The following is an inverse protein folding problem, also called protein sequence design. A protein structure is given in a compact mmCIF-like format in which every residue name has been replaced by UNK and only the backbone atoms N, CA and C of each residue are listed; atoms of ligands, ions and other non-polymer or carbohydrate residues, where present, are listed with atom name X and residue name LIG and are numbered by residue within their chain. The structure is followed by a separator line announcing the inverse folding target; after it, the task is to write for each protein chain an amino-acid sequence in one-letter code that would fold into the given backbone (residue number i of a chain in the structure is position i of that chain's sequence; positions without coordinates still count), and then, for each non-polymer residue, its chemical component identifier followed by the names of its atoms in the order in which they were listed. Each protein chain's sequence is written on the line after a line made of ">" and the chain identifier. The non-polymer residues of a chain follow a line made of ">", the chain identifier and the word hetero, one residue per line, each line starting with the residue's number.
data_IF_819442918699
#
_entry.id   IF_819442918699
#
_cell.length_a   1.000
_cell.length_b   1.000
_cell.length_c   1.000
_cell.angle_alpha   90.00
_cell.angle_beta   90.00
_cell.angle_gamma   90.00
#
_symmetry.space_group_name_H-M   'P 1'
#
loop_
_entity.id
_entity.type
_entity.pdbx_description
1 polymer ?
#
# COMPACT_ATOMS: atom_id res chain seq x y z
N UNK A 1 -5.09 4.61 -15.30
CA UNK A 1 -5.61 5.26 -17.02
C UNK A 1 -6.04 6.95 -16.02
N UNK A 2 -4.78 8.17 -16.42
CA UNK A 2 -5.85 9.14 -15.86
C UNK A 2 -6.10 9.94 -16.88
N UNK A 3 -7.30 10.05 -16.57
CA UNK A 3 -8.13 10.98 -18.33
C UNK A 3 -7.45 12.27 -18.04
N UNK A 4 -7.09 12.73 -19.08
CA UNK A 4 -6.59 14.10 -19.44
C UNK A 4 -7.68 14.70 -20.15
N UNK A 5 -8.07 15.30 -19.37
CA UNK A 5 -9.17 16.32 -19.07
C UNK A 5 -8.53 17.96 -20.08
N UNK A 6 -8.89 17.93 -21.23
CA UNK A 6 -7.96 18.88 -21.84
C UNK A 6 -9.42 19.78 -21.74
N UNK A 7 -8.94 20.69 -20.75
CA UNK A 7 -10.27 21.68 -19.97
C UNK A 7 -9.98 22.91 -21.46
N UNK A 8 -9.43 23.35 -21.90
CA UNK A 8 -9.80 23.79 -23.29
C UNK A 8 -8.32 23.89 -24.31
N UNK A 9 -8.72 24.34 -25.42
CA UNK A 9 -7.54 24.59 -26.37
C UNK A 9 -8.33 25.90 -27.08
N UNK A 10 -7.82 27.35 -26.77
CA UNK A 10 -8.46 28.46 -26.97
C UNK A 10 -7.33 29.11 -28.44
N UNK A 11 -7.47 29.46 -29.14
CA UNK A 11 -6.93 30.14 -30.39
C UNK A 11 -7.42 31.84 -29.68
N UNK A 12 -6.44 32.30 -29.57
CA UNK A 12 -6.02 34.03 -29.10
C UNK A 12 -6.02 34.17 -29.87
N UNK A 13 -5.77 34.50 -31.60
CA UNK A 13 -5.32 35.15 -32.40
C UNK A 13 -5.79 34.40 -34.11
N UNK A 14 -6.76 34.57 -34.50
CA UNK A 14 -7.24 34.53 -36.10
C UNK A 14 -6.31 34.63 -37.08
N UNK A 15 -5.03 35.64 -36.90
CA UNK A 15 -4.17 36.32 -37.09
C UNK A 15 -2.92 35.62 -37.67
N UNK A 16 -2.33 34.96 -36.39
CA UNK A 16 -1.33 34.72 -36.52
C UNK A 16 -1.51 33.17 -35.61
N UNK A 17 -1.34 31.67 -36.11
CA UNK A 17 -1.70 30.83 -35.39
C UNK A 17 -0.58 30.45 -34.13
N UNK A 18 -1.18 30.74 -33.00
CA UNK A 18 -1.08 30.62 -31.53
C UNK A 18 -1.50 30.27 -30.77
N UNK A 19 -1.55 29.13 -30.25
CA UNK A 19 -1.99 28.04 -29.71
C UNK A 19 -1.45 27.75 -28.06
N UNK A 20 -2.27 27.87 -26.88
CA UNK A 20 -1.57 27.54 -25.65
C UNK A 20 -2.75 26.36 -25.14
N UNK A 21 -1.48 25.45 -24.85
CA UNK A 21 -1.94 24.41 -24.32
C UNK A 21 -1.84 24.49 -22.93
N UNK A 22 -2.99 24.36 -21.57
CA UNK A 22 -3.11 24.31 -20.00
C UNK A 22 -2.67 22.55 -19.58
N UNK A 23 -1.66 22.35 -19.23
CA UNK A 23 -1.95 20.56 -18.74
C UNK A 23 -2.31 21.08 -16.96
N UNK A 24 -2.88 20.06 -16.78
CA UNK A 24 -2.74 20.28 -15.23
C UNK A 24 -1.68 19.12 -14.52
N UNK A 25 -0.70 19.57 -13.55
CA UNK A 25 0.39 19.11 -13.00
C UNK A 25 0.68 19.15 -11.94
N UNK A 26 0.52 18.11 -10.68
CA UNK A 26 1.08 18.51 -9.26
C UNK A 26 2.06 19.40 -9.22
N UNK A 27 2.07 19.91 -7.90
CA UNK A 27 3.32 21.15 -7.41
C UNK A 27 4.68 20.33 -7.67
N UNK A 28 4.93 21.04 -8.31
CA UNK A 28 6.66 21.09 -8.39
C UNK A 28 7.05 22.59 -8.55
N UNK A 29 8.52 22.32 -8.09
CA UNK A 29 8.91 23.21 -8.09
C UNK A 29 10.29 23.40 -9.46
N UNK A 30 9.94 23.63 -10.42
CA UNK A 30 11.29 24.14 -11.48
C UNK A 30 10.74 24.86 -12.18
N UNK A 31 10.95 26.61 -12.25
CA UNK A 31 11.44 27.07 -13.28
C UNK A 31 12.23 26.82 -14.87
N UNK A 32 11.60 26.22 -15.84
CA UNK A 32 12.46 25.99 -16.98
C UNK A 32 12.08 27.56 -18.41
N UNK A 33 13.58 27.84 -18.60
CA UNK A 33 13.60 28.41 -19.79
C UNK A 33 13.68 27.90 -21.16
N UNK A 34 12.85 27.89 -21.81
CA UNK A 34 13.13 26.95 -23.31
C UNK A 34 13.52 28.28 -24.02
N UNK A 35 15.20 28.26 -24.63
CA UNK A 35 15.65 28.98 -25.46
C UNK A 35 14.81 28.37 -26.64
N UNK A 36 14.45 29.17 -27.77
CA UNK A 36 13.90 29.17 -29.32
C UNK A 36 12.10 28.39 -28.87
N UNK A 37 11.47 29.69 -29.54
CA UNK A 37 10.14 30.08 -30.02
C UNK A 37 9.12 29.52 -29.26
N UNK A 38 8.95 29.21 -28.12
CA UNK A 38 7.57 28.81 -27.06
C UNK A 38 8.28 28.64 -26.01
N UNK A 39 7.45 29.27 -25.02
CA UNK A 39 7.49 29.77 -23.88
C UNK A 39 6.77 28.43 -22.93
N UNK A 40 7.03 27.97 -21.90
CA UNK A 40 6.49 26.84 -21.33
C UNK A 40 6.62 27.93 -19.96
N UNK A 41 5.90 27.96 -19.09
CA UNK A 41 5.85 28.17 -17.89
C UNK A 41 4.98 27.83 -16.80
N UNK A 42 4.74 27.89 -15.40
CA UNK A 42 4.02 27.46 -14.55
C UNK A 42 3.31 28.56 -14.30
N UNK A 43 1.78 28.00 -14.16
CA UNK A 43 0.42 28.65 -13.87
C UNK A 43 -0.53 27.84 -12.73
N UNK A 44 0.21 28.69 -11.55
CA UNK A 44 -0.24 27.34 -10.21
C UNK A 44 0.01 25.94 -10.16
N UNK A 45 -0.83 25.47 -10.55
CA UNK A 45 -0.68 23.79 -10.94
C UNK A 45 -1.41 23.42 -12.06
N UNK A 46 -0.34 24.25 -13.22
CA UNK A 46 -0.54 24.07 -14.61
C UNK A 46 0.79 24.38 -15.13
N UNK A 47 0.70 23.22 -16.09
CA UNK A 47 1.95 23.75 -16.98
C UNK A 47 1.69 24.40 -18.22
N UNK A 48 2.23 25.31 -18.62
CA UNK A 48 0.97 26.33 -19.94
C UNK A 48 2.27 26.62 -21.00
N UNK A 49 2.11 26.36 -22.20
CA UNK A 49 2.88 26.16 -23.58
C UNK A 49 2.48 26.50 -24.35
N UNK A 50 3.14 27.89 -24.92
CA UNK A 50 2.76 29.23 -26.12
C UNK A 50 3.15 28.51 -27.30
N UNK A 51 3.04 28.07 -28.12
CA UNK A 51 3.54 27.81 -29.18
C UNK A 51 2.80 28.17 -30.67
N UNK A 52 3.81 28.61 -31.90
CA UNK A 52 3.22 28.61 -33.01
C UNK A 52 3.03 27.56 -33.72
N UNK A 53 1.73 26.99 -34.65
CA UNK A 53 1.17 25.96 -35.38
C UNK A 53 2.62 25.99 -36.16
N UNK A 54 3.40 24.65 -35.48
CA UNK A 54 3.81 23.64 -36.82
C UNK A 54 4.51 22.31 -36.07
N UNK A 55 3.25 21.51 -36.54
CA UNK A 55 3.45 20.23 -36.12
C UNK A 55 4.31 19.33 -35.17
N UNK A 56 5.51 19.72 -35.82
CA UNK A 56 6.64 19.26 -35.19
C UNK A 56 6.98 19.56 -33.68
N UNK A 57 6.64 21.07 -33.42
CA UNK A 57 7.26 21.65 -31.86
C UNK A 57 5.74 20.99 -31.12
N UNK A 58 4.79 20.70 -31.50
CA UNK A 58 3.82 20.30 -30.42
C UNK A 58 3.88 18.65 -29.98
N UNK A 59 5.00 18.07 -30.90
CA UNK A 59 5.07 16.41 -31.00
C UNK A 59 6.20 16.48 -29.89
N UNK A 60 7.24 17.32 -29.82
CA UNK A 60 8.28 17.76 -29.02
C UNK A 60 7.95 17.90 -27.88
N UNK A 61 7.18 18.96 -27.48
CA UNK A 61 6.78 19.00 -25.86
C UNK A 61 6.15 17.96 -25.21
N UNK A 62 5.11 17.54 -26.36
CA UNK A 62 4.54 16.34 -26.02
C UNK A 62 5.52 15.09 -25.49
N UNK A 63 6.46 14.72 -26.30
CA UNK A 63 7.54 13.92 -26.11
C UNK A 63 8.25 14.17 -24.43
N UNK A 64 8.66 15.61 -24.86
CA UNK A 64 9.55 16.35 -23.17
C UNK A 64 8.37 15.91 -22.10
N UNK A 65 6.78 16.41 -21.90
CA UNK A 65 6.50 16.25 -21.21
C UNK A 65 6.16 14.59 -20.29
N UNK A 66 6.18 13.48 -21.55
CA UNK A 66 6.12 12.35 -21.41
C UNK A 66 7.44 11.50 -20.73
N UNK A 67 8.41 12.18 -21.52
CA UNK A 67 9.51 11.85 -20.90
C UNK A 67 10.12 12.60 -19.51
N UNK A 68 9.81 13.84 -19.16
CA UNK A 68 9.67 13.88 -17.49
C UNK A 68 8.49 13.53 -16.71
N UNK A 69 7.46 13.31 -17.13
CA UNK A 69 6.84 12.35 -16.40
C UNK A 69 7.35 10.84 -16.13
N UNK A 70 7.93 10.27 -17.00
CA UNK A 70 8.50 8.87 -17.44
C UNK A 70 10.20 8.91 -15.96
N UNK A 71 10.43 10.05 -16.44
CA UNK A 71 11.62 10.31 -15.30
C UNK A 71 11.05 10.34 -13.58
N UNK A 72 9.93 10.89 -13.88
CA UNK A 72 9.74 11.42 -11.80
C UNK A 72 8.78 10.17 -11.46
N UNK A 73 8.69 8.83 -12.30
CA UNK A 73 8.37 8.03 -11.49
C UNK A 73 9.50 7.09 -11.03
N UNK A 74 9.67 7.52 -9.04
CA UNK A 74 10.28 6.98 -8.23
C UNK A 74 10.37 5.49 -8.46
N UNK A 75 11.06 5.11 -7.68
CA UNK A 75 11.32 3.42 -7.73
C UNK A 75 10.63 2.88 -6.43
N UNK A 76 9.61 2.34 -6.73
CA UNK A 76 8.82 1.32 -6.21
C UNK A 76 9.12 0.00 -4.93
N UNK A 77 9.72 0.39 -3.74
CA UNK A 77 10.59 -0.54 -3.42
C UNK A 77 9.21 -1.23 -2.45
N UNK A 78 9.63 -2.35 -1.75
CA UNK A 78 9.33 -3.49 -0.79
C UNK A 78 10.01 -3.44 0.43
N UNK A 79 9.58 -3.35 1.61
CA UNK A 79 10.32 -3.44 2.71
C UNK A 79 9.37 -4.57 3.58
N UNK A 80 10.28 -5.47 3.91
CA UNK A 80 9.46 -6.28 5.24
C UNK A 80 10.41 -6.33 6.27
N UNK A 81 9.45 -6.39 7.46
CA UNK A 81 9.85 -6.52 9.19
C UNK A 81 9.32 -7.49 9.18
N UNK A 82 10.02 -8.62 10.08
CA UNK A 82 10.20 -10.00 10.77
C UNK A 82 9.91 -9.77 12.26
N UNK A 83 8.99 -10.30 12.74
CA UNK A 83 8.64 -10.18 14.22
C UNK A 83 8.25 -12.10 14.27
N UNK A 84 8.18 -12.05 15.83
CA UNK A 84 7.82 -13.43 16.25
C UNK A 84 6.83 -13.00 17.36
N UNK A 85 5.74 -13.88 17.95
CA UNK A 85 5.23 -13.94 19.13
C UNK A 85 4.62 -15.33 19.55
N UNK A 86 4.38 -15.53 20.79
CA UNK A 86 3.90 -16.95 21.45
C UNK A 86 2.37 -16.67 21.99
N UNK A 87 1.38 -17.71 21.18
CA UNK A 87 -0.20 -17.44 21.19
C UNK A 87 -0.38 -18.70 21.45
N UNK A 88 -1.36 -19.23 22.41
CA UNK A 88 -2.22 -20.36 22.04
C UNK A 88 -3.30 -20.09 21.68
N UNK A 89 -4.17 -21.71 21.06
CA UNK A 89 -5.36 -21.70 20.21
C UNK A 89 -5.40 -23.06 20.75
N UNK A 90 -7.19 -23.39 20.19
CA UNK A 90 -7.73 -24.15 19.62
C UNK A 90 -8.62 -23.81 18.19
N UNK A 91 -8.38 -25.14 17.45
CA UNK A 91 -9.17 -24.99 16.24
C UNK A 91 -10.47 -25.84 16.39
N UNK A 92 -11.35 -24.78 16.88
CA UNK A 92 -13.37 -25.39 17.03
C UNK A 92 -13.78 -24.58 16.74
N UNK A 93 -15.09 -24.98 15.66
CA UNK A 93 -16.31 -24.53 15.27
C UNK A 93 -17.17 -24.43 16.02
N UNK A 94 -18.11 -23.72 16.50
CA UNK A 94 -19.27 -23.92 17.78
C UNK A 94 -19.94 -24.54 16.29
N UNK A 95 -20.49 -24.08 15.26
CA UNK A 95 -21.05 -24.38 13.98
C UNK A 95 -21.44 -26.16 13.80
N UNK A 96 -20.02 -26.43 14.09
CA UNK A 96 -19.81 -28.37 14.04
C UNK A 96 -20.00 -29.04 15.41
N UNK A 97 -20.55 -30.44 15.26
CA UNK A 97 -20.59 -31.29 16.09
C UNK A 97 -19.37 -31.26 16.68
N UNK A 98 -19.05 -31.80 18.02
CA UNK A 98 -18.21 -32.35 18.44
C UNK A 98 -17.06 -33.93 17.84
N UNK A 99 -17.87 -34.40 17.09
CA UNK A 99 -17.17 -35.51 16.14
C UNK A 99 -16.89 -34.63 14.92
N UNK A 100 -17.24 -34.18 14.53
CA UNK A 100 -16.87 -32.99 13.13
C UNK A 100 -15.59 -32.41 13.32
N UNK A 101 -16.22 -31.71 14.84
CA UNK A 101 -14.27 -31.10 14.90
C UNK A 101 -13.49 -31.75 15.54
N UNK A 102 -13.73 -33.17 15.77
CA UNK A 102 -12.31 -33.77 15.78
C UNK A 102 -11.71 -34.35 14.58
N UNK A 103 -12.79 -34.71 13.78
CA UNK A 103 -12.66 -35.66 12.30
C UNK A 103 -12.11 -34.02 11.86
N UNK A 104 -11.60 -33.00 11.39
CA UNK A 104 -11.71 -31.80 10.78
C UNK A 104 -10.05 -31.30 11.27
N UNK A 105 -10.14 -31.19 12.81
CA UNK A 105 -9.13 -30.60 13.29
C UNK A 105 -8.32 -31.24 13.68
N UNK A 106 -8.43 -32.61 14.16
CA UNK A 106 -7.95 -33.49 14.87
C UNK A 106 -6.99 -33.27 16.26
N UNK A 107 -5.74 -32.92 16.12
CA UNK A 107 -4.67 -32.64 17.38
C UNK A 107 -4.84 -31.10 17.66
N UNK A 108 -5.32 -30.54 16.63
CA UNK A 108 -5.86 -29.37 16.73
C UNK A 108 -6.66 -29.09 17.24
N UNK A 109 -7.48 -29.79 17.54
CA UNK A 109 -8.96 -29.41 18.60
C UNK A 109 -9.12 -30.08 19.95
N UNK A 110 -7.51 -29.98 20.54
CA UNK A 110 -7.70 -31.05 22.27
C UNK A 110 -8.43 -29.76 22.88
N UNK A 111 -8.99 -30.05 23.65
CA UNK A 111 -9.99 -29.30 24.41
C UNK A 111 -9.11 -28.22 25.36
N UNK A 112 -8.03 -28.70 26.10
CA UNK A 112 -7.45 -27.47 26.55
C UNK A 112 -6.11 -26.69 25.76
N UNK A 113 -5.98 -26.68 24.52
CA UNK A 113 -5.70 -25.98 22.93
C UNK A 113 -4.33 -26.77 23.26
N UNK A 114 -3.18 -26.05 22.26
CA UNK A 114 -2.16 -26.01 21.57
C UNK A 114 -1.61 -24.74 21.85
N UNK A 115 -0.28 -24.60 21.45
CA UNK A 115 0.33 -23.14 20.93
C UNK A 115 1.76 -23.15 20.24
N UNK A 116 2.07 -21.99 19.09
CA UNK A 116 2.78 -21.77 18.56
C UNK A 116 3.80 -20.48 18.38
N UNK A 117 5.05 -20.43 18.28
CA UNK A 117 5.96 -19.62 18.25
C UNK A 117 5.98 -18.96 16.76
N UNK A 118 4.50 -17.93 16.56
CA UNK A 118 4.54 -17.56 15.05
C UNK A 118 5.66 -16.49 14.53
N UNK A 119 5.92 -16.77 13.61
CA UNK A 119 7.11 -15.80 12.52
C UNK A 119 5.94 -14.96 11.65
N UNK A 120 6.05 -13.60 11.63
CA UNK A 120 5.50 -12.44 11.23
C UNK A 120 6.26 -11.44 10.40
N UNK A 121 6.05 -12.00 9.02
CA UNK A 121 6.60 -10.79 8.45
C UNK A 121 5.82 -9.79 7.64
N UNK A 122 5.24 -8.62 7.82
CA UNK A 122 4.81 -7.76 7.47
C UNK A 122 5.94 -7.30 6.00
N UNK A 123 5.33 -6.58 5.03
CA UNK A 123 5.59 -6.59 4.07
C UNK A 123 4.49 -5.07 3.29
N UNK A 124 5.53 -4.08 3.46
CA UNK A 124 4.66 -2.39 3.16
C UNK A 124 5.57 -2.26 1.09
N UNK A 125 4.89 -1.33 1.01
CA UNK A 125 5.24 -1.04 -0.55
C UNK A 125 5.11 0.43 -0.39
N UNK A 126 6.08 1.43 -1.52
CA UNK A 126 5.81 2.78 -1.62
C UNK A 126 6.96 3.15 -2.66
N UNK A 127 7.20 4.56 -2.67
CA UNK A 127 8.01 5.15 -3.40
C UNK A 127 9.34 5.81 -2.53
N UNK A 128 10.18 5.22 -3.31
CA UNK A 128 11.58 6.07 -1.94
C UNK A 128 11.51 7.41 -1.92
N UNK A 129 11.39 7.91 -1.36
CA UNK A 129 11.70 9.67 -0.66
C UNK A 129 13.01 9.97 -1.22
N UNK A 130 13.23 11.00 -1.93
CA UNK A 130 14.45 11.55 -2.11
C UNK A 130 15.09 12.19 -1.12
N UNK A 131 14.91 13.02 0.09
CA UNK A 131 15.16 13.55 1.15
C UNK A 131 16.18 12.05 2.14
N UNK A 132 15.11 11.29 2.57
CA UNK A 132 15.37 10.12 3.31
C UNK A 132 16.14 8.78 2.97
N UNK A 133 16.06 8.58 1.89
CA UNK A 133 15.95 7.11 1.09
C UNK A 133 15.16 6.26 0.75
N UNK A 134 14.13 6.47 2.17
CA UNK A 134 13.11 4.99 2.53
C UNK A 134 11.80 5.25 1.99
N UNK A 135 11.23 3.98 2.31
CA UNK A 135 9.66 3.64 1.92
C UNK A 135 8.96 4.88 2.90
N UNK A 136 9.53 3.68 4.02
CA UNK A 136 9.57 4.31 5.44
C UNK A 136 10.37 3.99 6.75
N UNK A 137 9.87 4.57 7.68
CA UNK A 137 10.93 4.64 8.83
C UNK A 137 10.70 2.79 9.20
N UNK A 138 11.64 2.05 9.08
CA UNK A 138 11.24 0.83 10.08
C UNK A 138 10.78 0.52 11.53
N UNK A 139 11.53 2.25 12.21
CA UNK A 139 11.25 1.68 13.61
C UNK A 139 9.58 2.07 13.71
N UNK A 140 8.83 2.94 12.72
CA UNK A 140 7.30 3.13 12.63
C UNK A 140 6.55 1.83 12.22
N UNK A 141 7.60 1.39 11.46
CA UNK A 141 6.51 0.17 11.47
C UNK A 141 6.62 -0.97 12.26
N UNK A 142 7.83 -1.08 12.86
CA UNK A 142 7.89 -1.56 14.39
C UNK A 142 6.96 -0.95 15.21
N UNK A 143 6.79 0.18 15.57
CA UNK A 143 5.75 0.29 16.59
C UNK A 143 4.67 0.34 16.15
N UNK A 144 4.14 0.08 14.80
CA UNK A 144 2.36 0.07 14.81
C UNK A 144 2.40 -1.42 14.63
N UNK A 145 3.24 -2.24 14.76
CA UNK A 145 3.29 -3.86 14.67
C UNK A 145 3.07 -4.28 15.96
N UNK A 146 3.52 -2.98 17.14
CA UNK A 146 3.26 -3.91 18.31
C UNK A 146 2.37 -3.41 19.15
N UNK A 147 1.74 -2.10 18.40
CA UNK A 147 0.73 -1.31 19.28
C UNK A 147 -0.16 -2.11 18.90
N UNK A 148 -0.72 -2.35 17.37
CA UNK A 148 -2.02 -2.67 16.41
C UNK A 148 -2.01 -3.96 16.55
N UNK A 149 -1.25 -5.00 16.91
CA UNK A 149 -1.01 -6.25 16.80
C UNK A 149 -0.38 -7.01 17.91
N UNK A 150 1.10 -7.01 17.91
CA UNK A 150 1.51 -7.85 19.04
C UNK A 150 0.52 -7.88 20.53
N UNK A 151 0.89 -6.45 21.03
CA UNK A 151 0.16 -5.89 21.97
C UNK A 151 -1.08 -6.90 22.45
N UNK A 152 -2.44 -7.88 21.22
CA UNK A 152 -3.23 -8.21 21.68
C UNK A 152 -3.22 -10.14 21.62
N UNK A 153 -1.63 -10.30 21.12
CA UNK A 153 -1.78 -11.25 20.76
C UNK A 153 -0.59 -12.27 21.22
N UNK A 154 0.17 -11.35 21.48
CA UNK A 154 1.49 -12.45 21.80
C UNK A 154 1.52 -12.50 23.59
N UNK A 155 1.87 -13.70 24.01
CA UNK A 155 1.80 -14.04 25.44
C UNK A 155 0.01 -14.32 25.42
N UNK A 156 -0.64 -14.45 24.87
CA UNK A 156 -2.10 -14.21 25.10
C UNK A 156 -2.80 -15.85 24.57
N UNK A 157 -4.02 -16.41 24.63
CA UNK A 157 -4.86 -17.50 23.39
C UNK A 157 -5.53 -16.62 23.10
N UNK A 158 -5.51 -17.10 21.78
CA UNK A 158 -6.06 -16.61 20.97
C UNK A 158 -7.80 -15.99 20.93
N UNK A 159 -8.46 -17.17 20.94
CA UNK A 159 -10.23 -17.80 21.18
C UNK A 159 -10.41 -17.52 22.77
N UNK A 160 -9.49 -16.77 23.89
CA UNK A 160 -10.22 -16.80 25.01
C UNK A 160 -9.51 -15.05 25.09
N UNK A 161 -8.40 -14.62 24.93
CA UNK A 161 -8.26 -13.19 24.99
C UNK A 161 -7.88 -12.45 23.60
N UNK A 162 -8.91 -12.95 23.05
CA UNK A 162 -8.73 -11.86 21.43
C UNK A 162 -10.44 -11.88 20.67
N UNK A 163 -10.62 -10.77 21.13
CA UNK A 163 -12.34 -10.52 21.18
C UNK A 163 -13.04 -10.68 19.66
N UNK A 164 -11.83 -10.76 18.31
CA UNK A 164 -11.99 -10.89 17.80
C UNK A 164 -12.48 -12.40 17.01
N UNK A 165 -11.59 -13.19 17.93
CA UNK A 165 -12.16 -14.75 17.72
C UNK A 165 -13.30 -15.09 18.62
N UNK A 166 -13.23 -14.73 20.14
CA UNK A 166 -13.85 -14.75 21.24
C UNK A 166 -15.35 -14.65 21.01
N UNK A 167 -15.83 -13.41 20.64
CA UNK A 167 -16.93 -12.67 20.26
C UNK A 167 -17.68 -13.33 19.14
N UNK A 168 -17.15 -13.26 17.90
CA UNK A 168 -17.40 -13.61 16.19
C UNK A 168 -17.38 -14.86 16.17
N UNK A 169 -17.09 -15.63 17.40
CA UNK A 169 -16.68 -17.49 17.27
C UNK A 169 -16.40 -17.97 15.49
N UNK A 170 -15.24 -17.24 15.07
CA UNK A 170 -14.34 -17.48 14.27
C UNK A 170 -13.28 -18.13 14.40
N UNK A 171 -12.74 -18.98 13.64
CA UNK A 171 -11.96 -20.74 14.50
C UNK A 171 -10.60 -19.76 13.99
N UNK A 172 -9.59 -19.81 14.86
CA UNK A 172 -8.49 -18.73 15.22
C UNK A 172 -7.22 -20.16 14.14
N UNK A 173 -7.55 -20.19 12.92
CA UNK A 173 -6.55 -20.72 11.91
C UNK A 173 -5.58 -19.91 11.74
N UNK A 174 -4.74 -20.13 10.99
CA UNK A 174 -3.48 -19.30 10.86
C UNK A 174 -3.84 -18.04 9.05
N UNK A 175 -4.57 -18.95 8.86
CA UNK A 175 -5.26 -17.91 7.63
C UNK A 175 -6.30 -16.72 8.29
N UNK A 176 -7.42 -17.20 9.23
CA UNK A 176 -7.98 -16.06 10.09
C UNK A 176 -7.32 -15.25 10.45
N UNK A 177 -6.10 -15.92 11.45
CA UNK A 177 -5.16 -14.41 11.74
C UNK A 177 -4.40 -13.77 11.36
N UNK A 178 -4.19 -14.23 9.75
CA UNK A 178 -3.64 -13.56 9.03
C UNK A 178 -4.71 -12.06 8.44
N UNK A 179 -5.49 -12.84 8.18
CA UNK A 179 -6.85 -11.77 7.52
C UNK A 179 -6.92 -10.68 8.84
N UNK A 180 -6.78 -11.34 10.26
CA UNK A 180 -7.26 -10.50 11.22
C UNK A 180 -5.56 -9.58 11.58
N UNK A 181 -4.95 -9.53 10.87
CA UNK A 181 -3.44 -8.76 11.07
C UNK A 181 -3.32 -7.94 9.98
N UNK A 182 -3.74 -8.02 9.00
CA UNK A 182 -3.99 -7.24 7.95
C UNK A 182 -4.68 -6.19 8.40
N UNK A 183 -6.38 -6.09 8.37
CA UNK A 183 -6.96 -5.90 8.73
C UNK A 183 -6.67 -4.29 10.11
N UNK A 184 -6.26 -5.09 10.76
CA UNK A 184 -5.56 -3.78 12.03
C UNK A 184 -4.07 -3.08 11.01
N UNK A 185 -3.46 -3.37 10.30
CA UNK A 185 -2.40 -2.77 10.14
C UNK A 185 -2.51 -2.25 8.69
N UNK A 186 -3.52 -2.36 7.95
CA UNK A 186 -3.93 -1.67 6.76
C UNK A 186 -4.84 -0.59 6.76
N UNK A 187 -4.87 -0.41 8.17
CA UNK A 187 -5.75 0.69 8.85
C UNK A 187 -5.12 1.69 10.03
N UNK A 188 -4.12 1.01 10.26
CA UNK A 188 -2.83 1.92 11.10
C UNK A 188 -1.88 2.50 10.03
N UNK A 189 -1.24 1.50 9.18
CA UNK A 189 -0.86 2.34 8.03
C UNK A 189 -1.15 3.66 7.62
N UNK A 190 -2.82 3.38 7.01
CA UNK A 190 -3.36 4.04 6.02
C UNK A 190 -3.94 5.71 6.76
N UNK A 191 -3.90 5.66 8.29
CA UNK A 191 -4.23 6.68 8.67
C UNK A 191 -3.07 7.17 9.39
N UNK A 192 -1.79 6.87 8.83
CA UNK A 192 -0.51 7.29 9.50
C UNK A 192 0.37 8.11 8.02
N UNK A 193 0.40 7.14 6.85
CA UNK A 193 1.21 7.18 5.88
C UNK A 193 -0.32 7.49 4.58
N UNK A 194 0.20 8.17 3.70
CA UNK A 194 -0.38 8.12 2.25
C UNK A 194 0.10 7.68 1.34
N UNK A 195 1.52 7.71 0.95
CA UNK A 195 2.05 7.03 0.41
C UNK A 195 2.87 5.63 0.39
N UNK A 196 2.45 5.07 1.22
CA UNK A 196 2.83 3.41 1.62
C UNK A 196 1.06 2.61 2.21
N UNK A 197 1.45 1.62 1.24
CA UNK A 197 0.41 0.67 1.59
C UNK A 197 0.87 -0.78 1.95
N UNK A 198 0.04 -1.48 2.79
CA UNK A 198 0.56 -2.81 2.91
C UNK A 198 0.28 -3.56 1.85
N UNK A 199 1.18 -4.34 1.79
CA UNK A 199 1.31 -5.42 0.77
C UNK A 199 1.25 -7.11 0.54
N UNK A 200 2.02 -7.54 2.30
CA UNK A 200 1.77 -8.81 2.20
C UNK A 200 1.68 -8.47 3.69
N UNK A 201 0.89 -9.91 4.63
CA UNK A 201 1.21 -10.74 5.86
C UNK A 201 1.32 -11.82 5.38
N UNK A 202 2.55 -12.33 5.23
CA UNK A 202 3.18 -13.90 6.04
C UNK A 202 3.34 -14.25 7.45
N UNK A 203 2.63 -15.40 7.37
CA UNK A 203 2.48 -15.68 8.86
C UNK A 203 3.01 -17.51 8.86
N UNK A 204 3.77 -17.53 9.72
CA UNK A 204 4.39 -19.12 10.30
C UNK A 204 3.61 -19.41 11.35
N UNK A 205 3.06 -20.21 11.24
CA UNK A 205 2.18 -20.77 12.21
C UNK A 205 3.68 -22.06 13.23
N UNK A 206 4.45 -22.78 12.10
CA UNK A 206 5.64 -23.58 11.87
C UNK A 206 6.51 -23.10 11.00
N UNK A 207 7.39 -23.74 10.97
CA UNK A 207 9.04 -23.76 9.86
C UNK A 207 8.10 -24.80 8.51
N UNK A 208 6.62 -25.58 8.44
CA UNK A 208 6.02 -25.90 7.53
C UNK A 208 5.03 -25.59 7.40
N UNK A 209 4.47 -24.58 7.88
CA UNK A 209 2.89 -24.42 8.09
C UNK A 209 2.98 -22.69 7.76
N UNK A 210 2.69 -22.42 6.48
CA UNK A 210 3.12 -21.09 5.99
C UNK A 210 1.56 -20.54 5.55
N UNK A 211 1.11 -19.31 5.59
CA UNK A 211 -0.12 -18.56 5.08
C UNK A 211 0.48 -16.87 4.55
N UNK A 212 -0.03 -16.65 3.23
CA UNK A 212 0.26 -15.70 2.59
C UNK A 212 -0.87 -14.91 2.82
N UNK A 213 -1.29 -13.33 2.86
CA UNK A 213 -2.50 -12.86 2.43
C UNK A 213 -2.38 -11.48 2.26
N UNK A 214 -2.58 -11.09 0.92
CA UNK A 214 -2.42 -9.50 0.38
C UNK A 214 -3.83 -8.67 0.36
N UNK A 215 -4.79 -9.13 0.94
CA UNK A 215 -5.80 -7.97 1.08
C UNK A 215 -6.79 -8.66 0.18
N UNK A 216 -6.66 -9.68 -1.07
CA UNK A 216 -7.82 -9.72 -1.89
C UNK A 216 -9.06 -10.17 -1.33
#
# INVERSE_FOLDING_TARGET
>A
MMVLLFTSIYNLDRIFSKFVLRIKVPPFDAEFNSASNGVVYMDGTYLVTKFKANTLFVRASFTLILYMMNKCSKPKVYITRRETFSSAHRLHSTALSDDDNMHIFGKCNNPNGHGHNYVLEVTVVGHVDEHTGMVMNIADLKHIIQEHVLKFIDHKHLDLDLDHFRINKIVSTTENLAIYIWQQLTTAIRNQFDKVHLYEIKLHETENNIVVYRGE
#
